data_IF_747423514729
#
_entry.id   IF_747423514729
#
_cell.length_a   1.000
_cell.length_b   1.000
_cell.length_c   1.000
_cell.angle_alpha   90.00
_cell.angle_beta   90.00
_cell.angle_gamma   90.00
#
_symmetry.space_group_name_H-M   'P 1'
#
loop_
_entity.id
_entity.type
_entity.pdbx_description
1 polymer ?
#
# COMPACT_ATOMS: atom_id res chain seq x y z
N UNK A 1 -6.33 -29.50 -23.71
CA UNK A 1 -4.81 -30.08 -22.71
C UNK A 1 -3.90 -28.64 -23.08
N UNK A 2 -2.92 -28.29 -22.27
CA UNK A 2 -1.94 -27.19 -22.65
C UNK A 2 -0.74 -28.04 -23.06
N UNK A 3 0.14 -26.88 -24.08
CA UNK A 3 1.37 -26.51 -24.49
C UNK A 3 1.82 -26.53 -23.00
N UNK A 4 1.91 -24.89 -22.61
CA UNK A 4 3.58 -24.95 -22.01
C UNK A 4 2.52 -24.23 -20.60
N UNK A 5 2.98 -25.09 -19.06
CA UNK A 5 2.83 -23.94 -18.20
C UNK A 5 3.99 -23.70 -17.85
N UNK A 6 3.74 -21.49 -17.98
CA UNK A 6 4.92 -21.15 -17.67
C UNK A 6 4.99 -20.17 -16.22
N UNK A 7 6.04 -20.06 -14.87
CA UNK A 7 5.56 -19.01 -14.33
C UNK A 7 6.77 -17.95 -14.79
N UNK A 8 6.32 -16.97 -14.60
CA UNK A 8 6.67 -15.41 -14.86
C UNK A 8 6.92 -15.38 -16.49
N UNK A 9 7.30 -13.94 -16.50
CA UNK A 9 7.91 -13.22 -17.82
C UNK A 9 9.18 -13.16 -18.07
N UNK A 10 9.45 -13.10 -19.74
CA UNK A 10 10.67 -12.69 -20.11
C UNK A 10 11.41 -13.97 -20.84
N UNK A 11 12.69 -13.95 -21.03
CA UNK A 11 13.20 -14.94 -21.27
C UNK A 11 13.04 -16.37 -20.51
N UNK A 12 13.17 -17.86 -21.24
CA UNK A 12 12.74 -19.10 -20.53
C UNK A 12 14.74 -18.94 -19.54
N UNK A 13 14.41 -19.08 -18.18
CA UNK A 13 15.57 -19.83 -17.50
C UNK A 13 15.74 -20.79 -17.05
N UNK A 14 14.93 -21.68 -16.95
CA UNK A 14 14.72 -23.43 -16.40
C UNK A 14 13.73 -23.64 -17.15
N UNK A 15 14.12 -24.40 -17.91
CA UNK A 15 12.67 -26.07 -18.59
C UNK A 15 12.78 -27.25 -17.81
N UNK A 16 11.60 -27.48 -16.97
CA UNK A 16 11.57 -28.30 -15.64
C UNK A 16 11.51 -30.01 -17.15
N UNK A 17 10.91 -29.80 -17.91
CA UNK A 17 11.12 -30.98 -18.98
C UNK A 17 9.49 -30.82 -19.39
N UNK A 18 8.98 -31.96 -20.13
CA UNK A 18 7.76 -32.42 -20.47
C UNK A 18 6.77 -33.13 -19.83
N UNK A 19 5.88 -33.25 -19.27
CA UNK A 19 5.19 -34.21 -18.50
C UNK A 19 4.64 -35.58 -19.32
N UNK A 20 4.12 -36.90 -19.26
CA UNK A 20 4.18 -37.57 -20.47
C UNK A 20 2.85 -37.41 -21.13
N UNK A 21 2.20 -36.15 -20.91
CA UNK A 21 1.15 -35.67 -21.64
C UNK A 21 2.06 -34.66 -23.24
N UNK A 22 3.31 -34.16 -23.04
CA UNK A 22 3.34 -33.36 -23.90
C UNK A 22 3.95 -31.88 -23.37
N UNK A 23 2.92 -31.47 -21.68
CA UNK A 23 2.92 -30.39 -21.25
C UNK A 23 4.38 -29.80 -20.72
N UNK A 24 5.19 -28.78 -21.56
CA UNK A 24 6.29 -27.91 -21.00
C UNK A 24 6.14 -27.08 -19.73
N UNK A 25 6.80 -27.73 -18.57
CA UNK A 25 7.04 -26.34 -17.47
C UNK A 25 8.12 -25.64 -17.17
N UNK A 26 7.77 -24.56 -17.57
CA UNK A 26 9.12 -23.19 -17.77
C UNK A 26 8.73 -22.49 -16.47
N UNK A 27 10.09 -21.96 -16.05
CA UNK A 27 10.39 -20.46 -15.38
C UNK A 27 11.23 -19.73 -16.03
N UNK A 28 10.76 -18.93 -15.99
CA UNK A 28 10.69 -17.32 -16.82
C UNK A 28 11.81 -16.52 -16.13
N UNK A 29 12.77 -15.59 -16.42
CA UNK A 29 13.44 -14.36 -15.84
C UNK A 29 12.96 -13.80 -14.91
N UNK A 30 11.67 -13.09 -15.23
CA UNK A 30 11.01 -12.40 -14.10
C UNK A 30 9.98 -13.17 -13.35
N UNK A 31 9.69 -13.56 -12.22
CA UNK A 31 9.09 -15.10 -11.39
C UNK A 31 7.53 -13.85 -10.86
N UNK A 32 6.90 -13.36 -11.70
CA UNK A 32 5.90 -12.53 -11.66
C UNK A 32 5.08 -13.24 -12.28
N UNK A 33 3.56 -13.42 -11.74
CA UNK A 33 2.54 -14.12 -12.15
C UNK A 33 2.84 -15.18 -12.93
N UNK A 34 2.29 -16.01 -13.68
CA UNK A 34 2.73 -17.54 -14.30
C UNK A 34 0.81 -17.43 -15.89
N UNK A 35 1.42 -18.27 -16.70
CA UNK A 35 -0.24 -18.11 -17.56
C UNK A 35 0.38 -19.79 -18.12
N UNK A 36 -1.11 -20.23 -19.18
CA UNK A 36 -1.30 -21.19 -19.59
C UNK A 36 -1.40 -21.65 -20.76
N UNK A 37 -0.55 -21.81 -21.74
CA UNK A 37 -0.54 -21.16 -23.09
C UNK A 37 -1.39 -23.11 -23.45
N UNK A 38 -2.23 -22.17 -24.45
CA UNK A 38 -3.05 -23.77 -25.59
C UNK A 38 -2.27 -23.55 -26.68
N UNK A 39 -2.32 -24.66 -28.11
CA UNK A 39 -1.91 -24.92 -29.13
C UNK A 39 -3.18 -24.35 -29.59
N UNK A 40 -3.44 -23.00 -30.31
CA UNK A 40 -4.06 -22.55 -30.85
C UNK A 40 -4.78 -22.81 -31.87
N UNK A 41 -3.49 -23.67 -32.97
CA UNK A 41 -3.40 -24.53 -33.82
C UNK A 41 -4.15 -25.74 -33.96
N UNK A 42 -4.56 -26.02 -32.67
CA UNK A 42 -4.85 -27.33 -32.31
C UNK A 42 -6.74 -26.79 -32.04
N UNK A 43 -7.07 -27.40 -33.07
CA UNK A 43 -9.14 -27.38 -32.70
C UNK A 43 -9.39 -28.97 -32.58
N UNK A 44 -10.33 -29.42 -31.35
CA UNK A 44 -11.43 -30.72 -31.60
C UNK A 44 -12.47 -30.42 -31.84
N UNK A 45 -12.76 -31.63 -32.71
CA UNK A 45 -14.39 -31.67 -32.97
C UNK A 45 -15.10 -32.05 -31.86
N UNK A 46 -16.03 -31.11 -31.86
CA UNK A 46 -17.20 -32.22 -30.98
C UNK A 46 -17.98 -33.29 -31.20
N UNK A 47 -18.95 -33.88 -30.82
CA UNK A 47 -19.78 -35.12 -30.99
C UNK A 47 -21.22 -34.67 -32.10
N UNK A 48 -21.25 -33.64 -31.78
CA UNK A 48 -21.97 -32.58 -32.69
C UNK A 48 -21.60 -32.14 -33.92
N UNK A 49 -19.80 -32.28 -34.42
CA UNK A 49 -19.35 -31.88 -35.59
C UNK A 49 -18.72 -30.67 -35.34
N UNK A 50 -19.14 -29.54 -34.52
CA UNK A 50 -18.42 -28.48 -34.22
C UNK A 50 -17.13 -28.35 -33.73
N UNK A 51 -16.02 -27.77 -34.57
CA UNK A 51 -14.74 -27.70 -34.10
C UNK A 51 -14.32 -26.13 -33.36
N UNK A 52 -13.94 -26.71 -31.96
CA UNK A 52 -13.77 -25.83 -30.69
C UNK A 52 -12.14 -25.37 -30.71
N UNK A 53 -11.92 -24.76 -29.74
CA UNK A 53 -10.57 -24.67 -29.29
C UNK A 53 -10.21 -25.95 -28.38
N UNK A 54 -9.07 -26.18 -28.15
CA UNK A 54 -8.49 -27.06 -26.92
C UNK A 54 -9.00 -26.41 -25.84
N UNK A 55 -9.58 -25.22 -25.14
CA UNK A 55 -9.56 -24.60 -23.95
C UNK A 55 -11.54 -25.19 -23.88
N UNK A 56 -11.82 -25.05 -25.07
CA UNK A 56 -13.85 -25.19 -25.13
C UNK A 56 -13.58 -26.41 -24.99
N UNK A 57 -12.99 -27.79 -25.73
CA UNK A 57 -13.11 -29.12 -25.58
C UNK A 57 -12.68 -29.94 -24.02
N UNK A 58 -11.92 -28.91 -23.43
CA UNK A 58 -11.73 -29.31 -21.88
C UNK A 58 -13.08 -29.36 -20.93
N UNK A 59 -13.24 -30.84 -20.19
CA UNK A 59 -14.43 -31.03 -19.94
C UNK A 59 -14.65 -29.20 -18.18
N UNK A 60 -15.72 -29.23 -17.79
CA UNK A 60 -16.37 -27.62 -16.95
C UNK A 60 -15.05 -28.09 -15.72
N UNK A 61 -14.81 -28.94 -15.14
CA UNK A 61 -14.16 -29.02 -13.78
C UNK A 61 -12.48 -28.19 -14.12
N UNK A 62 -11.48 -28.82 -15.17
CA UNK A 62 -11.05 -28.65 -16.21
C UNK A 62 -10.64 -27.30 -16.54
N UNK A 63 -11.27 -26.34 -16.67
CA UNK A 63 -11.12 -24.95 -17.48
C UNK A 63 -11.58 -24.09 -16.22
N UNK A 64 -12.54 -24.78 -14.89
CA UNK A 64 -12.42 -23.73 -14.00
C UNK A 64 -10.86 -23.76 -13.00
N UNK A 65 -10.54 -24.90 -12.78
CA UNK A 65 -8.84 -24.91 -12.69
C UNK A 65 -8.35 -23.61 -13.17
N UNK A 66 -8.34 -24.36 -14.20
CA UNK A 66 -7.30 -23.28 -15.67
C UNK A 66 -7.45 -21.91 -15.29
N UNK A 67 -8.97 -21.10 -15.20
CA UNK A 67 -9.69 -20.00 -15.26
C UNK A 67 -8.97 -19.33 -13.15
N UNK A 68 -9.41 -20.61 -12.57
CA UNK A 68 -8.74 -20.30 -11.08
C UNK A 68 -7.42 -19.88 -10.91
N UNK A 69 -6.25 -20.67 -11.14
CA UNK A 69 -4.56 -20.52 -11.70
C UNK A 69 -4.71 -18.78 -12.16
N UNK A 70 -5.03 -19.00 -12.93
CA UNK A 70 -4.92 -17.20 -13.66
C UNK A 70 -5.17 -16.45 -12.44
N UNK A 71 -6.25 -16.44 -11.38
CA UNK A 71 -6.91 -15.21 -10.29
C UNK A 71 -5.95 -15.35 -9.10
N UNK A 72 -5.68 -16.80 -9.01
CA UNK A 72 -4.61 -16.59 -7.66
C UNK A 72 -3.21 -16.62 -8.43
N UNK A 73 -2.61 -16.30 -9.21
CA UNK A 73 -1.58 -16.40 -9.61
C UNK A 73 -1.45 -14.43 -9.43
N UNK A 74 -2.46 -13.65 -9.81
CA UNK A 74 -2.92 -12.14 -9.26
C UNK A 74 -2.56 -11.65 -8.20
N UNK A 75 -3.55 -12.89 -7.03
CA UNK A 75 -3.54 -12.96 -5.97
C UNK A 75 -2.01 -12.96 -5.33
N UNK A 76 -1.51 -13.80 -5.22
CA UNK A 76 0.35 -14.24 -5.41
C UNK A 76 1.27 -12.84 -5.54
N UNK A 77 0.84 -12.19 -6.77
CA UNK A 77 1.80 -11.64 -7.33
C UNK A 77 1.34 -10.14 -6.03
N UNK A 78 0.30 -9.79 -5.83
CA UNK A 78 0.35 -8.30 -5.16
C UNK A 78 0.35 -8.75 -3.84
N UNK A 79 0.03 -10.01 -3.44
CA UNK A 79 0.44 -9.92 -1.73
C UNK A 79 1.85 -10.38 -1.88
N UNK A 80 3.04 -10.61 -2.48
CA UNK A 80 4.28 -10.44 -2.54
C UNK A 80 4.87 -9.45 -3.31
N UNK A 81 4.06 -8.36 -3.87
CA UNK A 81 4.63 -7.17 -4.10
C UNK A 81 4.41 -6.44 -3.12
N UNK A 82 3.48 -6.12 -2.14
CA UNK A 82 3.63 -5.50 -1.00
C UNK A 82 4.45 -5.99 0.23
N UNK A 83 4.35 -7.21 0.15
CA UNK A 83 5.54 -7.75 1.18
C UNK A 83 7.51 -7.16 0.55
N UNK A 84 7.28 -7.31 -0.39
CA UNK A 84 8.51 -6.91 -1.05
C UNK A 84 8.73 -5.49 -0.98
N UNK A 85 7.69 -4.28 -1.21
CA UNK A 85 7.55 -3.09 -0.52
C UNK A 85 7.93 -2.83 0.61
N UNK A 86 7.26 -3.67 1.33
CA UNK A 86 7.24 -3.57 3.06
C UNK A 86 8.60 -3.73 3.26
N UNK A 87 9.61 -4.58 2.85
CA UNK A 87 10.78 -5.36 3.18
C UNK A 87 11.84 -4.47 2.97
N UNK A 88 11.65 -3.69 1.77
CA UNK A 88 12.69 -2.92 0.70
C UNK A 88 12.61 -1.41 1.63
N UNK A 89 11.34 -0.83 1.33
CA UNK A 89 10.56 0.65 1.68
C UNK A 89 10.44 0.78 3.23
N UNK A 90 10.52 -0.09 3.87
CA UNK A 90 9.96 -0.15 5.15
C UNK A 90 8.14 0.23 5.20
N UNK A 91 8.00 0.17 6.25
CA UNK A 91 6.34 0.13 6.41
C UNK A 91 6.39 1.87 7.28
N UNK A 92 5.28 2.57 6.19
CA UNK A 92 5.79 4.01 7.17
C UNK A 92 4.89 4.09 7.81
N UNK A 93 5.28 3.94 9.26
CA UNK A 93 5.50 4.40 10.70
C UNK A 93 4.67 5.90 10.67
N UNK A 94 3.65 6.19 10.82
CA UNK A 94 3.60 7.45 11.77
C UNK A 94 4.46 6.91 12.91
N UNK A 95 5.30 8.17 13.02
CA UNK A 95 5.76 8.07 14.57
C UNK A 95 4.78 8.79 15.22
N UNK A 96 4.26 8.13 16.16
CA UNK A 96 3.25 8.95 17.18
C UNK A 96 4.26 9.82 17.89
N UNK A 97 4.42 11.01 16.96
CA UNK A 97 4.29 12.31 17.75
C UNK A 97 3.81 12.49 18.75
N UNK A 98 4.25 13.29 20.32
CA UNK A 98 3.33 13.04 21.40
C UNK A 98 2.21 14.28 21.02
N UNK A 99 1.75 14.63 19.73
CA UNK A 99 1.67 16.07 19.28
C UNK A 99 1.76 16.17 18.16
N UNK A 100 1.23 17.65 17.80
CA UNK A 100 1.01 17.83 15.95
C UNK A 100 2.81 18.66 16.53
N UNK A 101 3.15 18.07 14.96
CA UNK A 101 4.66 19.08 14.57
C UNK A 101 4.45 20.16 13.93
N UNK A 102 4.86 21.44 14.42
CA UNK A 102 4.78 22.42 13.62
C UNK A 102 5.80 22.62 12.21
N UNK A 103 5.10 22.04 11.22
CA UNK A 103 6.17 22.13 9.73
C UNK A 103 6.64 23.88 9.47
N UNK A 104 6.02 24.67 9.61
CA UNK A 104 6.58 26.27 9.27
C UNK A 104 5.85 27.10 10.41
N UNK A 105 6.05 27.72 10.70
CA UNK A 105 5.63 29.21 11.73
C UNK A 105 5.55 30.28 10.59
N UNK A 106 4.89 31.13 10.74
CA UNK A 106 4.66 32.52 9.62
C UNK A 106 5.74 33.65 10.98
N UNK A 107 6.27 34.00 9.93
CA UNK A 107 7.28 35.00 10.85
C UNK A 107 6.85 36.00 12.61
N UNK A 108 5.21 36.46 11.94
CA UNK A 108 4.64 37.46 12.48
C UNK A 108 3.66 36.36 13.71
N UNK A 109 3.50 35.09 13.25
CA UNK A 109 2.90 34.22 14.37
C UNK A 109 4.16 33.89 15.52
N UNK A 110 5.18 33.64 14.81
CA UNK A 110 6.46 33.21 16.16
C UNK A 110 6.81 34.32 17.10
N UNK A 111 6.60 35.59 16.41
CA UNK A 111 7.33 36.72 16.79
C UNK A 111 6.14 36.81 18.34
N UNK A 112 4.67 36.96 18.38
CA UNK A 112 3.90 36.82 18.97
C UNK A 112 3.51 35.30 19.84
N UNK A 113 3.88 34.23 19.67
CA UNK A 113 3.78 33.13 20.58
C UNK A 113 5.24 32.55 20.65
N UNK A 114 6.49 32.75 20.15
CA UNK A 114 7.35 32.00 20.68
C UNK A 114 7.86 30.90 19.76
N UNK A 115 6.79 30.33 19.07
CA UNK A 115 6.97 29.33 18.47
C UNK A 115 8.05 29.28 17.15
N UNK A 116 8.41 27.80 17.24
CA UNK A 116 9.78 27.93 16.21
C UNK A 116 9.03 26.47 15.33
N UNK A 117 10.31 26.67 14.56
CA UNK A 117 9.94 25.23 13.49
C UNK A 117 10.12 24.07 13.55
N UNK A 118 9.62 23.07 13.53
CA UNK A 118 9.95 21.65 14.40
C UNK A 118 9.87 21.67 15.72
N UNK A 119 8.54 22.42 16.55
CA UNK A 119 8.13 22.24 17.91
C UNK A 119 6.84 21.52 17.75
N UNK A 120 7.10 20.32 18.73
CA UNK A 120 5.44 18.96 18.88
C UNK A 120 4.63 20.18 19.82
N UNK A 121 3.85 20.76 19.31
CA UNK A 121 2.91 21.04 20.39
C UNK A 121 2.09 19.73 20.95
N UNK A 122 2.12 19.89 22.05
CA UNK A 122 1.55 18.99 23.06
C UNK A 122 0.20 19.40 23.81
N UNK A 123 -0.04 20.72 24.02
CA UNK A 123 -0.79 21.21 24.53
C UNK A 123 -1.61 22.60 24.49
N UNK A 124 -2.64 22.56 24.22
CA UNK A 124 -3.00 24.20 23.83
C UNK A 124 -4.19 24.58 24.77
N UNK A 125 -3.68 25.38 25.93
CA UNK A 125 -4.60 25.87 27.21
C UNK A 125 -5.64 24.35 27.87
N UNK A 126 -6.42 24.18 27.81
CA UNK A 126 -7.03 22.94 28.49
C UNK A 126 -7.03 22.02 27.88
N UNK A 127 -6.76 21.50 25.85
CA UNK A 127 -6.87 21.00 25.04
C UNK A 127 -5.69 20.15 25.12
N UNK A 128 -5.57 19.02 25.45
CA UNK A 128 -4.30 17.92 25.52
C UNK A 128 -4.25 17.32 23.93
N UNK A 129 -3.48 17.74 22.88
CA UNK A 129 -2.93 17.82 21.58
C UNK A 129 -2.53 16.04 21.44
N UNK A 130 -1.96 15.91 22.86
CA UNK A 130 -1.17 13.88 22.90
C UNK A 130 -2.36 13.16 22.87
N UNK A 131 -3.14 13.58 22.88
CA UNK A 131 -4.65 12.25 23.07
C UNK A 131 -4.93 11.83 21.40
N UNK A 132 -4.32 10.19 21.56
CA UNK A 132 -4.86 9.40 20.22
C UNK A 132 -6.17 10.04 19.75
N UNK A 133 -7.45 11.25 20.52
CA UNK A 133 -8.45 11.34 19.87
C UNK A 133 -8.05 12.83 19.23
N UNK A 134 -7.00 13.49 19.80
CA UNK A 134 -7.42 15.16 19.29
C UNK A 134 -6.78 14.72 17.87
N UNK A 135 -8.13 15.45 16.87
CA UNK A 135 -7.37 15.56 15.51
C UNK A 135 -6.55 16.68 15.51
N UNK A 136 -6.04 16.85 14.23
CA UNK A 136 -5.64 18.15 13.68
C UNK A 136 -6.94 18.94 13.37
N UNK A 137 -7.81 18.92 13.15
CA UNK A 137 -9.11 19.35 13.09
C UNK A 137 -9.62 20.10 14.29
N UNK A 138 -9.68 19.22 15.26
CA UNK A 138 -9.95 19.56 16.41
C UNK A 138 -9.34 20.68 17.40
N UNK A 139 -7.91 20.38 16.86
CA UNK A 139 -6.85 21.56 17.63
C UNK A 139 -7.07 22.95 16.44
N UNK A 140 -7.43 22.93 15.40
CA UNK A 140 -7.57 24.26 14.38
C UNK A 140 -9.15 24.67 14.95
N UNK A 141 -10.22 24.03 15.35
CA UNK A 141 -11.43 24.48 15.40
C UNK A 141 -11.38 25.17 17.09
N UNK A 142 -10.74 24.20 17.74
CA UNK A 142 -10.42 24.70 19.07
C UNK A 142 -9.70 26.23 18.76
N UNK A 143 -8.81 26.53 18.34
CA UNK A 143 -7.26 27.65 18.38
C UNK A 143 -8.49 28.78 17.70
N UNK A 144 -9.59 28.57 16.45
CA UNK A 144 -10.08 29.41 16.49
C UNK A 144 -11.34 29.86 17.24
N UNK A 145 -11.97 29.00 18.19
CA UNK A 145 -12.85 29.33 19.34
C UNK A 145 -12.13 30.00 20.05
N UNK A 146 -10.72 30.22 20.78
CA UNK A 146 -9.91 31.18 21.92
C UNK A 146 -10.48 32.59 21.21
N UNK A 147 -10.48 32.78 22.36
CA UNK A 147 -10.99 34.48 22.84
C UNK A 147 -9.66 34.78 21.85
N UNK A 148 -9.96 36.26 20.50
CA UNK A 148 -8.66 36.62 20.34
C UNK A 148 -8.19 38.19 21.00
N UNK A 149 -6.60 37.77 21.44
CA UNK A 149 -6.29 38.96 22.01
C UNK A 149 -6.15 38.67 24.02
N UNK A 150 -6.46 37.17 24.05
CA UNK A 150 -5.83 36.65 25.48
C UNK A 150 -4.87 35.56 25.36
N UNK A 151 -3.63 35.78 26.42
CA UNK A 151 -2.94 34.73 26.22
C UNK A 151 -3.41 33.48 26.39
N UNK A 152 -2.87 32.57 25.81
CA UNK A 152 -3.23 30.90 25.53
C UNK A 152 -1.56 30.33 26.30
N UNK A 153 -1.88 29.34 27.19
CA UNK A 153 -0.95 28.64 27.55
C UNK A 153 -0.13 27.30 26.58
N UNK A 154 0.43 27.85 25.62
CA UNK A 154 1.15 26.25 24.44
C UNK A 154 2.25 25.66 25.47
N UNK A 155 1.71 24.53 26.07
CA UNK A 155 3.09 23.33 26.05
C UNK A 155 3.78 22.70 24.15
N UNK A 156 4.85 22.76 24.43
CA UNK A 156 5.50 22.74 23.02
C UNK A 156 6.70 21.81 23.54
N UNK A 157 7.02 20.65 23.00
CA UNK A 157 8.51 20.26 22.91
C UNK A 157 9.34 20.55 21.73
N UNK A 158 10.43 20.92 22.07
CA UNK A 158 11.65 21.88 21.49
C UNK A 158 12.99 21.11 22.06
N UNK A 159 13.39 20.49 21.44
CA UNK A 159 14.92 20.03 21.74
C UNK A 159 14.75 18.86 22.65
N UNK A 160 13.42 17.99 22.55
CA UNK A 160 13.40 16.96 23.89
C UNK A 160 13.26 17.46 24.93
N UNK A 161 12.63 18.86 25.15
CA UNK A 161 12.81 19.61 26.56
C UNK A 161 11.19 19.67 26.35
N UNK A 162 10.55 19.75 27.32
CA UNK A 162 9.05 20.71 27.30
C UNK A 162 9.14 22.50 27.59
N UNK A 163 8.57 23.05 26.78
CA UNK A 163 8.75 24.47 27.15
C UNK A 163 7.26 25.23 27.01
N UNK A 164 7.04 25.94 28.05
CA UNK A 164 5.68 26.38 27.93
C UNK A 164 5.95 27.93 27.21
N UNK A 165 4.89 28.11 26.38
CA UNK A 165 5.01 29.32 25.65
C UNK A 165 3.71 30.10 25.88
N UNK A 166 3.97 31.05 26.02
CA UNK A 166 2.62 32.35 26.30
C UNK A 166 1.84 32.99 24.50
N UNK A 167 1.04 32.57 23.71
CA UNK A 167 0.38 32.89 22.66
C UNK A 167 -0.37 33.48 22.36
N UNK A 168 -0.39 34.18 22.22
CA UNK A 168 -1.68 35.32 21.53
C UNK A 168 -2.17 35.07 20.43
N UNK A 169 -3.46 34.31 19.79
CA UNK A 169 -3.96 33.99 19.19
C UNK A 169 -4.68 35.58 18.46
N UNK A 170 -5.09 35.15 16.94
CA UNK A 170 -4.83 36.14 16.22
C UNK A 170 -7.00 36.26 15.90
#
# INVERSE_FOLDING_TARGET
>A
RAQEFAVGFGPEVVNFGEDAGGTSFVLRALPVGGYVRFDEAKTEQLEDGEWVNQFEAMPAPARLWVLAGGVMANVVTAYSSLCAAALTAGVPRKLPLPGILVESVAEEAAERTGLEEDDVLLRIGSLDVNSEKASVQETVNFIHGLPAQKPVELLVLRDSQQVTLDAIPL
#
